data_IF_270879680173
#
_entry.id   IF_270879680173
#
_cell.length_a   1.000
_cell.length_b   1.000
_cell.length_c   1.000
_cell.angle_alpha   90.00
_cell.angle_beta   90.00
_cell.angle_gamma   90.00
#
_symmetry.space_group_name_H-M   'P 1'
#
loop_
_entity.id
_entity.type
_entity.pdbx_description
1 polymer ?
#
# COMPACT_ATOMS: atom_id res chain seq x y z
N UNK A 1 9.12 -0.29 -4.92
CA UNK A 1 8.41 0.72 -5.10
C UNK A 1 8.06 1.74 -5.72
N UNK A 2 7.89 2.04 -3.79
CA UNK A 2 7.99 3.84 -4.08
C UNK A 2 9.52 4.58 -4.81
N UNK A 3 10.69 3.80 -4.48
CA UNK A 3 11.79 4.45 -5.23
C UNK A 3 11.39 4.52 -6.77
N UNK A 4 10.95 3.62 -7.30
CA UNK A 4 10.50 3.52 -8.74
C UNK A 4 9.45 4.69 -8.83
N UNK A 5 8.40 4.45 -8.17
CA UNK A 5 7.10 5.22 -8.15
C UNK A 5 6.38 5.01 -9.29
N UNK A 6 6.41 4.58 -10.66
CA UNK A 6 5.61 4.37 -11.67
C UNK A 6 5.23 3.37 -12.30
N UNK A 7 5.30 2.18 -11.83
CA UNK A 7 4.72 0.68 -11.71
C UNK A 7 5.72 -0.05 -12.83
N UNK A 8 6.75 1.05 -13.48
CA UNK A 8 7.04 0.52 -14.49
C UNK A 8 8.67 -0.26 -14.58
N UNK A 9 9.13 -0.35 -13.07
CA UNK A 9 10.42 -1.11 -13.21
C UNK A 9 10.21 -2.94 -12.22
N UNK A 10 10.71 -3.57 -12.34
CA UNK A 10 11.65 -4.80 -11.38
C UNK A 10 12.53 -4.26 -10.73
N UNK A 11 12.99 -4.38 -9.52
CA UNK A 11 14.28 -4.47 -8.71
C UNK A 11 14.24 -4.54 -7.29
N UNK A 12 15.35 -4.59 -6.48
CA UNK A 12 15.41 -4.99 -5.81
C UNK A 12 16.88 -4.22 -4.83
N UNK A 13 17.01 -4.25 -3.25
CA UNK A 13 17.86 -3.83 -2.47
C UNK A 13 18.01 -4.06 -1.50
N UNK A 14 18.91 -4.49 -1.44
CA UNK A 14 19.72 -4.83 0.05
C UNK A 14 20.60 -3.72 0.44
N UNK A 15 20.72 -3.53 1.80
CA UNK A 15 21.33 -2.41 2.97
C UNK A 15 21.91 -3.19 4.03
N UNK A 16 23.06 -3.20 4.47
CA UNK A 16 23.14 -3.63 5.73
C UNK A 16 24.82 -3.76 6.18
N UNK A 17 25.30 -4.26 6.53
CA UNK A 17 26.91 -4.51 7.18
C UNK A 17 27.68 -4.63 5.94
N UNK A 18 28.69 -3.94 5.96
CA UNK A 18 29.76 -4.27 4.52
C UNK A 18 30.07 -5.75 4.61
N UNK A 19 30.23 -6.61 5.26
CA UNK A 19 30.84 -7.83 5.35
C UNK A 19 29.90 -8.60 4.67
N UNK A 20 28.47 -8.62 4.92
CA UNK A 20 26.97 -9.26 4.82
C UNK A 20 27.26 -8.96 3.48
N UNK A 21 26.99 -7.51 3.08
CA UNK A 21 26.56 -6.90 1.33
C UNK A 21 28.41 -7.75 0.63
N UNK A 22 29.10 -7.79 1.28
CA UNK A 22 30.17 -8.52 0.34
C UNK A 22 29.96 -10.11 0.04
N UNK A 23 29.67 -10.51 1.06
CA UNK A 23 29.33 -12.07 0.52
C UNK A 23 28.19 -11.90 -0.57
N UNK A 24 27.19 -11.24 -0.25
CA UNK A 24 25.76 -11.06 -1.65
C UNK A 24 26.23 -10.77 -2.38
N UNK A 25 27.02 -9.84 -2.53
CA UNK A 25 27.63 -9.18 -3.77
C UNK A 25 28.04 -10.41 -4.89
N UNK A 26 28.86 -11.47 -4.58
CA UNK A 26 28.97 -12.43 -4.94
C UNK A 26 28.72 -13.58 -5.54
N UNK A 27 27.35 -13.43 -4.99
CA UNK A 27 26.15 -14.24 -4.86
C UNK A 27 25.55 -13.82 -6.57
N UNK A 28 25.19 -12.50 -6.20
CA UNK A 28 24.76 -11.73 -7.00
C UNK A 28 25.32 -11.37 -8.50
N UNK A 29 26.93 -11.63 -8.10
CA UNK A 29 27.60 -11.78 -9.95
C UNK A 29 27.75 -13.10 -10.46
N UNK A 30 27.24 -14.47 -9.56
CA UNK A 30 27.47 -15.47 -10.12
C UNK A 30 25.98 -16.02 -10.74
N UNK A 31 25.05 -15.57 -9.93
CA UNK A 31 23.04 -15.60 -10.44
C UNK A 31 22.57 -14.93 -11.17
N UNK A 32 23.37 -13.83 -11.49
CA UNK A 32 22.92 -12.91 -12.75
C UNK A 32 21.70 -12.00 -11.67
N UNK A 33 21.57 -11.91 -10.44
CA UNK A 33 20.60 -10.78 -9.93
C UNK A 33 21.50 -9.27 -10.77
N UNK A 34 21.93 -8.71 -11.46
CA UNK A 34 22.04 -7.16 -11.62
C UNK A 34 20.53 -6.69 -12.34
N UNK A 35 20.34 -5.58 -11.90
CA UNK A 35 19.30 -4.87 -13.25
C UNK A 35 19.58 -4.28 -14.52
N UNK A 36 18.77 -4.51 -15.42
CA UNK A 36 19.59 -4.13 -16.65
C UNK A 36 19.65 -2.77 -17.13
N UNK A 37 20.56 -2.16 -17.94
CA UNK A 37 20.53 -0.52 -17.49
C UNK A 37 19.44 0.54 -17.53
N UNK A 38 18.19 -0.04 -18.33
CA UNK A 38 16.91 0.77 -18.60
C UNK A 38 16.45 0.83 -17.46
N UNK A 39 16.46 -0.31 -16.48
CA UNK A 39 15.77 -0.65 -15.04
C UNK A 39 16.42 0.45 -14.47
N UNK A 40 17.74 0.93 -14.71
CA UNK A 40 18.61 1.36 -13.35
C UNK A 40 18.12 3.07 -13.77
N UNK A 41 17.88 3.53 -15.10
CA UNK A 41 17.79 4.71 -15.44
C UNK A 41 16.12 4.98 -15.56
N UNK A 42 15.19 4.09 -15.39
CA UNK A 42 13.91 4.39 -14.83
C UNK A 42 14.34 4.61 -13.27
N UNK A 43 14.95 3.89 -12.37
CA UNK A 43 14.88 3.54 -11.42
C UNK A 43 15.38 5.22 -10.53
N UNK A 44 16.88 5.65 -11.75
CA UNK A 44 17.53 6.94 -11.35
C UNK A 44 16.60 8.04 -11.07
N UNK A 45 15.71 7.88 -12.30
CA UNK A 45 14.56 9.48 -12.62
C UNK A 45 13.54 9.18 -11.66
N UNK A 46 13.07 8.02 -11.04
CA UNK A 46 11.73 7.68 -10.31
C UNK A 46 12.48 8.22 -8.82
N UNK A 47 13.45 8.13 -8.24
CA UNK A 47 14.16 8.87 -7.26
C UNK A 47 14.15 9.77 -7.31
N UNK A 48 14.24 10.57 -8.49
CA UNK A 48 14.91 12.21 -8.38
C UNK A 48 13.72 13.03 -8.11
N UNK A 49 12.03 12.54 -8.31
CA UNK A 49 10.93 13.11 -7.64
C UNK A 49 10.35 12.43 -6.49
N UNK A 50 10.99 11.31 -5.78
CA UNK A 50 10.92 10.76 -4.40
C UNK A 50 9.92 11.71 -3.46
N UNK A 51 11.10 12.68 -2.79
CA UNK A 51 10.89 13.61 -2.21
C UNK A 51 9.49 14.68 -2.77
N UNK A 52 9.24 14.97 -3.75
CA UNK A 52 7.86 15.58 -3.87
C UNK A 52 6.87 14.65 -3.92
N UNK A 53 7.04 13.35 -4.01
CA UNK A 53 5.68 12.47 -4.27
C UNK A 53 5.46 11.81 -2.61
N UNK A 54 6.42 11.24 -1.95
CA UNK A 54 6.22 10.69 -0.65
C UNK A 54 5.03 12.02 0.17
N UNK A 55 5.25 13.36 0.22
CA UNK A 55 4.41 13.76 0.94
C UNK A 55 3.32 13.91 0.74
N UNK A 56 2.80 13.73 -0.68
CA UNK A 56 1.16 13.89 -1.37
C UNK A 56 0.70 12.29 -0.56
N UNK A 57 1.64 11.53 -1.18
CA UNK A 57 1.41 10.14 -0.65
C UNK A 57 1.09 10.02 0.35
N UNK A 58 1.77 10.75 1.78
CA UNK A 58 1.32 10.56 3.17
C UNK A 58 0.47 11.25 3.58
N UNK A 59 0.34 12.31 2.55
CA UNK A 59 -1.36 13.28 3.36
C UNK A 59 -2.60 12.79 3.02
N UNK A 60 -2.30 12.27 1.83
CA UNK A 60 -3.78 11.45 1.70
C UNK A 60 -4.03 10.47 1.46
N UNK A 61 -2.96 9.71 1.91
CA UNK A 61 -3.53 8.35 2.98
C UNK A 61 -3.88 8.45 4.41
N UNK A 62 -3.37 9.75 5.20
CA UNK A 62 -3.34 10.07 6.22
C UNK A 62 -5.08 11.21 6.30
N UNK A 63 -5.88 11.55 5.24
CA UNK A 63 -6.89 12.20 5.47
C UNK A 63 -7.71 11.09 4.72
N UNK A 64 -7.67 10.05 4.04
CA UNK A 64 -8.51 9.23 3.57
C UNK A 64 -8.52 8.08 4.84
N UNK A 65 -7.84 7.81 5.61
CA UNK A 65 -7.34 6.95 6.64
C UNK A 65 -8.54 7.19 7.92
N UNK A 66 -8.45 9.17 7.85
CA UNK A 66 -9.41 9.52 8.93
C UNK A 66 -10.69 9.84 8.49
N UNK A 67 -11.64 10.07 7.11
CA UNK A 67 -12.26 9.66 6.67
C UNK A 67 -12.82 8.72 6.82
N UNK A 68 -12.02 7.45 6.37
CA UNK A 68 -12.61 6.02 6.51
C UNK A 68 -13.43 5.38 7.60
N UNK A 69 -11.98 5.97 8.47
CA UNK A 69 -12.57 5.72 10.43
C UNK A 69 -13.58 6.27 11.05
N UNK A 70 -14.33 7.61 10.02
CA UNK A 70 -15.76 8.06 10.81
C UNK A 70 -16.76 7.70 9.55
N UNK A 71 -16.55 6.66 8.94
CA UNK A 71 -17.64 5.71 8.07
C UNK A 71 -18.10 5.15 8.74
N UNK A 72 -19.88 5.06 8.87
CA UNK A 72 -20.19 3.83 9.34
C UNK A 72 -20.06 2.14 8.74
N UNK A 73 -19.96 2.10 7.53
CA UNK A 73 -19.98 1.07 6.80
C UNK A 73 -18.32 0.26 7.46
N UNK A 74 -17.39 1.52 7.46
CA UNK A 74 -16.66 0.63 7.84
C UNK A 74 -16.06 0.61 9.76
N UNK A 75 -15.49 -1.04 9.91
CA UNK A 75 -15.22 -1.31 11.27
C UNK A 75 -14.39 -1.07 11.78
N UNK A 76 -12.89 -1.03 11.40
CA UNK A 76 -11.22 -0.37 11.70
C UNK A 76 -10.63 -0.17 10.54
N UNK A 77 -10.36 0.83 10.62
CA UNK A 77 -8.70 1.38 9.54
C UNK A 77 -7.33 1.04 10.81
N UNK A 78 -6.39 0.46 9.64
CA UNK A 78 -5.12 0.52 10.60
C UNK A 78 -4.49 1.56 9.46
N UNK A 79 -3.87 2.46 10.15
CA UNK A 79 -3.46 3.14 9.41
C UNK A 79 -2.26 4.16 10.55
N UNK A 80 -0.81 4.44 10.68
CA UNK A 80 -0.31 4.65 11.37
C UNK A 80 -0.23 6.09 11.87
N UNK A 81 -0.83 7.12 11.71
CA UNK A 81 -1.46 8.49 11.67
C UNK A 81 -2.24 8.57 12.55
N UNK A 82 -3.06 7.57 12.94
CA UNK A 82 -4.30 7.55 13.47
C UNK A 82 -4.41 7.54 15.00
N UNK A 83 -4.63 8.46 15.96
CA UNK A 83 -4.60 7.81 17.29
C UNK A 83 -4.97 6.72 17.89
N UNK A 84 -6.18 5.88 17.13
CA UNK A 84 -6.46 4.36 17.55
C UNK A 84 -5.77 3.50 17.20
N UNK A 85 -4.53 3.82 16.02
CA UNK A 85 -3.83 2.83 16.06
C UNK A 85 -2.70 2.46 17.23
N UNK A 86 -2.66 0.77 17.36
CA UNK A 86 -2.06 0.41 18.27
C UNK A 86 -0.48 1.27 18.53
N UNK A 87 0.02 1.24 17.32
CA UNK A 87 1.80 1.23 17.70
C UNK A 87 1.81 3.14 17.29
N UNK A 88 0.91 3.68 17.19
CA UNK A 88 0.63 5.68 17.18
C UNK A 88 2.03 6.14 17.82
N UNK A 89 2.21 6.05 18.92
CA UNK A 89 3.20 6.71 19.69
C UNK A 89 4.22 5.95 19.36
N UNK A 90 5.09 4.73 18.96
CA UNK A 90 6.26 4.47 17.96
C UNK A 90 5.72 5.22 17.11
N UNK A 91 4.76 4.88 15.82
CA UNK A 91 4.98 5.34 14.57
C UNK A 91 5.21 7.04 14.17
N UNK A 92 4.95 7.96 15.69
CA UNK A 92 5.00 9.07 15.89
C UNK A 92 6.85 9.62 15.46
N UNK A 93 7.49 8.75 16.12
CA UNK A 93 8.92 8.57 16.31
C UNK A 93 10.05 8.05 15.56
N UNK A 94 9.33 6.97 14.46
CA UNK A 94 10.08 6.10 13.74
C UNK A 94 9.41 6.46 12.17
N UNK A 95 7.94 6.98 11.87
CA UNK A 95 7.50 7.61 10.69
C UNK A 95 6.77 8.73 10.76
N UNK A 96 7.44 9.47 11.07
CA UNK A 96 6.34 10.54 11.43
C UNK A 96 5.19 11.47 10.56
N UNK A 97 5.70 11.11 9.29
CA UNK A 97 5.16 11.54 8.21
C UNK A 97 3.96 10.53 7.64
N UNK A 98 3.77 9.13 8.15
CA UNK A 98 2.90 8.11 7.90
C UNK A 98 3.36 7.55 6.70
N UNK A 99 2.68 6.92 5.99
CA UNK A 99 2.84 6.17 5.21
C UNK A 99 1.72 6.25 3.74
N UNK A 100 1.76 6.09 2.07
CA UNK A 100 0.74 6.00 1.67
C UNK A 100 0.03 4.56 1.60
N UNK A 101 0.04 3.67 2.82
CA UNK A 101 -0.60 2.21 3.01
C UNK A 101 -1.67 2.40 3.38
N UNK A 102 -2.95 1.86 3.62
CA UNK A 102 -4.14 1.95 4.25
C UNK A 102 -4.50 0.45 4.19
N UNK A 103 -4.67 -0.27 5.25
CA UNK A 103 -5.52 -0.80 5.53
C UNK A 103 -6.98 -1.12 5.89
N UNK A 104 -8.31 -1.46 5.71
CA UNK A 104 -9.11 -1.43 6.38
C UNK A 104 -10.07 -2.10 6.44
N UNK A 105 -11.29 -2.48 7.56
CA UNK A 105 -12.20 -3.71 7.29
C UNK A 105 -13.51 -3.23 6.49
N UNK A 106 -14.30 -3.53 5.76
CA UNK A 106 -15.53 -3.32 5.59
C UNK A 106 -16.76 -4.38 6.38
N UNK A 107 -17.56 -3.51 6.90
CA UNK A 107 -18.95 -4.21 7.31
C UNK A 107 -19.34 -4.93 6.22
N UNK A 108 -20.09 -6.36 6.33
CA UNK A 108 -20.84 -7.53 5.28
C UNK A 108 -19.76 -7.68 5.18
N UNK A 109 -18.15 -7.90 5.62
CA UNK A 109 -17.77 -9.19 5.10
C UNK A 109 -17.10 -9.26 3.48
N UNK A 110 -16.34 -10.21 3.16
CA UNK A 110 -15.68 -10.62 1.59
C UNK A 110 -16.53 -10.08 0.76
N UNK A 111 -17.90 -10.28 0.55
CA UNK A 111 -18.64 -9.69 -0.43
C UNK A 111 -19.08 -8.43 -0.30
N UNK A 112 -18.99 -7.86 0.79
CA UNK A 112 -19.07 -6.60 0.82
C UNK A 112 -18.01 -5.50 0.45
N UNK A 113 -16.44 -6.27 0.63
CA UNK A 113 -15.25 -6.06 0.63
C UNK A 113 -15.12 -5.69 -1.28
N UNK A 114 -15.37 -7.52 -1.84
CA UNK A 114 -15.43 -7.00 -3.36
C UNK A 114 -16.52 -6.57 -4.17
N UNK A 115 -17.68 -5.89 -3.60
CA UNK A 115 -18.64 -5.07 -4.27
C UNK A 115 -18.00 -3.88 -4.01
N UNK A 116 -17.70 -3.77 -2.93
CA UNK A 116 -16.44 -1.87 -2.31
C UNK A 116 -15.53 -1.61 -3.82
N UNK A 117 -14.77 -3.03 -3.82
CA UNK A 117 -13.53 -2.62 -4.69
C UNK A 117 -13.77 -2.74 -5.94
N UNK A 118 -14.86 -3.37 -6.44
CA UNK A 118 -15.23 -3.66 -8.00
C UNK A 118 -16.33 -2.06 -8.06
N UNK A 119 -16.92 -1.85 -7.55
CA UNK A 119 -17.42 0.18 -7.15
C UNK A 119 -16.47 1.52 -7.74
N UNK A 120 -15.26 1.12 -7.33
CA UNK A 120 -14.46 2.48 -7.57
C UNK A 120 -14.12 2.36 -8.80
N UNK A 121 -14.04 3.71 -9.30
CA UNK A 121 -14.01 3.86 -10.70
C UNK A 121 -12.45 4.90 -11.21
N UNK A 122 -11.82 5.45 -9.92
CA UNK A 122 -10.60 6.08 -10.49
C UNK A 122 -9.53 4.79 -9.87
N UNK A 123 -9.70 4.40 -8.71
CA UNK A 123 -9.30 3.58 -7.64
C UNK A 123 -8.47 2.20 -8.87
N UNK A 124 -7.50 1.50 -9.10
CA UNK A 124 -7.41 0.09 -9.77
C UNK A 124 -7.07 -1.18 -8.91
N UNK A 125 -7.75 -2.40 -9.30
CA UNK A 125 -8.19 -3.20 -8.69
C UNK A 125 -6.40 -3.85 -9.43
N UNK A 126 -5.30 -3.86 -8.09
CA UNK A 126 -4.44 -4.56 -8.14
C UNK A 126 -3.42 -5.01 -6.82
N UNK A 127 -2.76 -6.25 -6.92
CA UNK A 127 -1.80 -6.22 -6.45
C UNK A 127 -0.39 -5.65 -5.87
N UNK A 128 -0.35 -4.56 -6.77
CA UNK A 128 1.11 -3.74 -6.00
C UNK A 128 1.03 -2.53 -5.35
N UNK A 129 1.65 -1.67 -4.99
CA UNK A 129 1.57 -0.32 -4.41
C UNK A 129 2.38 0.72 -5.22
N UNK A 130 2.87 1.79 -4.29
CA UNK A 130 3.49 2.65 -4.37
C UNK A 130 4.06 3.39 -5.73
N UNK A 131 2.88 3.29 -6.73
CA UNK A 131 3.13 3.97 -7.63
C UNK A 131 2.04 5.32 -7.80
N UNK A 132 2.08 6.14 -8.76
CA UNK A 132 1.57 7.77 -8.24
C UNK A 132 -0.06 7.25 -8.61
N UNK A 133 -0.05 5.95 -9.11
CA UNK A 133 -1.97 5.36 -8.93
C UNK A 133 -2.38 5.10 -7.77
N UNK A 134 -3.41 5.47 -7.39
CA UNK A 134 -3.92 5.02 -6.33
C UNK A 134 -4.51 2.78 -6.77
N UNK A 135 -4.15 2.05 -5.63
CA UNK A 135 -4.60 0.59 -6.23
C UNK A 135 -5.12 0.12 -4.73
N UNK A 136 -5.90 -0.82 -5.17
CA UNK A 136 -6.58 -1.65 -4.00
C UNK A 136 -6.68 -3.36 -4.50
N UNK A 137 -6.61 -3.96 -3.34
CA UNK A 137 -6.61 -5.29 -3.36
C UNK A 137 -7.41 -6.18 -2.03
N UNK A 138 -8.32 -6.74 -2.41
CA UNK A 138 -8.51 -8.14 -0.55
C UNK A 138 -7.72 -8.95 -1.04
N UNK A 139 -6.62 -9.10 0.22
CA UNK A 139 -5.98 -10.01 -0.19
C UNK A 139 -6.58 -11.50 -0.34
N UNK A 140 -7.68 -11.81 0.10
CA UNK A 140 -8.39 -13.05 0.49
C UNK A 140 -8.71 -13.51 -0.92
N UNK A 141 -8.53 -12.30 -1.94
CA UNK A 141 -8.90 -12.94 -3.03
C UNK A 141 -7.79 -12.89 -4.25
N UNK A 142 -6.53 -12.05 -3.95
CA UNK A 142 -5.42 -11.42 -4.43
C UNK A 142 -4.05 -12.59 -3.57
N UNK A 143 -3.13 -11.76 -3.23
CA UNK A 143 -2.09 -11.98 -2.69
C UNK A 143 -1.71 -13.23 -1.54
N UNK A 144 -3.34 -13.20 -0.80
CA UNK A 144 -3.13 -14.57 -0.13
C UNK A 144 -4.53 -15.34 -0.48
N UNK A 145 -4.66 -15.92 -1.70
CA UNK A 145 -6.03 -16.62 -1.64
C UNK A 145 -5.48 -18.03 -1.45
N UNK A 146 -4.83 -18.67 -1.57
CA UNK A 146 -4.00 -19.79 -1.09
C UNK A 146 -3.82 -19.94 -0.17
N UNK A 147 -3.93 -19.43 0.97
CA UNK A 147 -3.68 -18.94 2.74
C UNK A 147 -5.19 -19.68 2.92
N UNK A 148 -5.50 -20.40 4.04
CA UNK A 148 -6.68 -21.00 4.29
C UNK A 148 -7.11 -19.93 5.50
N UNK A 149 -8.52 -19.42 5.85
CA UNK A 149 -8.67 -18.68 6.25
C UNK A 149 -8.82 -18.51 7.69
N UNK A 150 -8.70 -19.88 8.34
CA UNK A 150 -8.58 -19.54 10.04
C UNK A 150 -6.84 -18.71 10.16
N UNK A 151 -6.43 -19.47 9.28
CA UNK A 151 -4.84 -18.78 9.36
C UNK A 151 -4.95 -17.45 8.87
N UNK A 152 -5.12 -16.65 7.55
CA UNK A 152 -5.18 -15.72 7.70
C UNK A 152 -5.90 -15.04 8.66
N UNK A 153 -7.70 -15.15 9.54
CA UNK A 153 -7.77 -14.31 10.30
C UNK A 153 -7.21 -14.86 11.63
N UNK A 154 -6.31 -15.54 11.95
CA UNK A 154 -5.13 -15.29 12.72
C UNK A 154 -3.77 -14.57 12.55
N UNK A 155 -3.81 -14.29 11.22
CA UNK A 155 -2.79 -13.11 10.40
C UNK A 155 -3.16 -11.75 10.82
N UNK A 156 -4.64 -11.19 11.14
CA UNK A 156 -4.83 -10.22 11.23
C UNK A 156 -6.01 -9.83 9.84
N UNK A 157 -5.86 -10.51 9.03
CA UNK A 157 -6.02 -10.46 7.71
C UNK A 157 -7.97 -11.23 7.61
N UNK A 158 -9.06 -10.65 8.23
CA UNK A 158 -10.00 -10.89 8.72
C UNK A 158 -10.82 -10.92 7.14
N UNK A 159 -11.96 -11.61 7.36
CA UNK A 159 -13.20 -11.20 6.27
C UNK A 159 -13.59 -9.24 6.16
N UNK A 160 -13.74 -9.03 5.10
CA UNK A 160 -13.86 -8.03 4.43
C UNK A 160 -12.50 -7.43 4.47
N UNK A 161 -11.32 -7.11 4.62
CA UNK A 161 -10.39 -6.82 4.62
C UNK A 161 -9.51 -6.53 3.63
N UNK A 162 -9.74 -5.41 2.86
CA UNK A 162 -8.83 -3.98 2.39
C UNK A 162 -7.90 -3.69 2.39
N UNK A 163 -6.89 -3.81 1.50
CA UNK A 163 -5.52 -2.94 1.21
C UNK A 163 -5.69 -1.65 0.24
N UNK A 164 -5.73 -0.29 0.51
CA UNK A 164 -5.07 0.33 -0.20
C UNK A 164 -3.72 1.17 -0.40
N UNK A 165 -3.26 1.20 -1.40
CA UNK A 165 -1.98 2.19 -2.02
C UNK A 165 -2.39 3.20 -2.31
N UNK A 166 -2.54 4.31 -1.83
CA UNK A 166 -2.65 5.63 -2.15
C UNK A 166 -2.00 6.35 -2.77
N UNK A 167 -1.84 7.01 -3.83
CA UNK A 167 -1.37 7.61 -5.16
C UNK A 167 -1.54 9.01 -5.00
N UNK A 168 -0.86 10.05 -5.89
CA UNK A 168 -1.03 11.17 -5.62
C UNK A 168 -1.98 12.13 -6.11
N UNK A 169 -3.48 11.80 -6.63
CA UNK A 169 -4.24 11.90 -7.26
C UNK A 169 -4.66 12.93 -6.45
N UNK A 170 -5.73 13.98 -6.94
CA UNK A 170 -6.56 14.86 -5.77
C UNK A 170 -7.34 14.09 -4.76
N UNK A 171 -6.83 14.52 -3.33
CA UNK A 171 -8.01 13.91 -2.21
C UNK A 171 -8.89 13.73 -2.27
N UNK A 172 -10.16 14.89 -2.59
CA UNK A 172 -11.37 14.94 -3.07
C UNK A 172 -11.84 14.25 -3.76
N UNK A 173 -11.12 14.06 -5.12
CA UNK A 173 -11.17 12.91 -6.18
C UNK A 173 -11.63 11.51 -5.22
N UNK A 174 -10.32 11.27 -4.99
CA UNK A 174 -10.39 9.56 -4.32
C UNK A 174 -11.09 9.42 -3.16
N UNK A 175 -11.59 10.85 -2.12
CA UNK A 175 -12.36 10.28 -1.13
C UNK A 175 -13.77 10.26 -2.14
N UNK A 176 -14.24 11.00 -2.56
CA UNK A 176 -15.24 11.10 -3.89
C UNK A 176 -15.82 9.50 -4.27
N UNK A 177 -14.87 8.69 -4.87
CA UNK A 177 -14.77 7.47 -5.76
C UNK A 177 -14.87 6.91 -4.22
N UNK A 178 -14.06 6.31 -3.02
CA UNK A 178 -14.33 5.69 -2.40
C UNK A 178 -15.56 5.92 -1.48
N UNK A 179 -15.98 7.13 -1.11
CA UNK A 179 -17.43 7.15 -0.25
C UNK A 179 -18.58 6.99 -1.46
N UNK A 180 -18.73 7.37 -2.97
CA UNK A 180 -19.83 6.94 -3.48
C UNK A 180 -19.78 4.65 -3.32
N UNK A 181 -18.20 4.23 -3.26
CA UNK A 181 -18.47 2.76 -3.58
C UNK A 181 -18.71 2.19 -2.05
N UNK A 182 -18.50 2.78 -1.31
CA UNK A 182 -19.25 2.56 0.33
C UNK A 182 -20.44 2.62 0.20
N UNK A 183 -21.40 3.86 0.18
CA UNK A 183 -22.14 4.01 0.14
C UNK A 183 -23.28 3.16 -1.29
N UNK A 184 -23.12 2.74 -1.78
CA UNK A 184 -23.56 1.94 -2.68
C UNK A 184 -23.93 0.46 -1.80
N UNK A 185 -22.96 -0.27 -0.81
CA UNK A 185 -22.58 -1.26 -0.31
C UNK A 185 -24.18 -1.62 0.35
#
# INVERSE_FOLDING_TARGET
KYLGGHSDIVGGAVVGRADLIASMFIKKVHFGGSPDPHNCYLLERGIRTLAARMPIHCSNAAEIAKRLEAHELVEVVHHPSLPSHRDYELAKKTIPKGTGMIAFTVKGGDDAALKFMRGLDIIFEATSLGGVESLVECPFNSSHMFIPEDVRIAAGLGRGFVRMSIGIEDVEDLWSDISNSLDNL
#
